data_IF_543749550036
#
_entry.id   IF_543749550036
#
_cell.length_a   1.000
_cell.length_b   1.000
_cell.length_c   1.000
_cell.angle_alpha   90.00
_cell.angle_beta   90.00
_cell.angle_gamma   90.00
#
_symmetry.space_group_name_H-M   'P 1'
#
loop_
_entity.id
_entity.type
_entity.pdbx_description
1 polymer ?
#
# COMPACT_ATOMS: atom_id res chain seq x y z
N UNK A 1 20.45 -14.65 18.86
CA UNK A 1 20.34 -13.71 17.94
C UNK A 1 18.83 -13.90 17.73
N UNK A 2 18.36 -12.50 18.20
CA UNK A 2 16.68 -12.69 18.51
C UNK A 2 16.40 -11.87 16.56
N UNK A 3 16.00 -12.84 16.16
CA UNK A 3 15.61 -12.16 14.11
C UNK A 3 14.30 -11.54 14.46
N UNK A 4 13.74 -10.91 14.88
CA UNK A 4 12.57 -9.81 14.84
C UNK A 4 11.98 -9.81 13.29
N UNK A 5 11.23 -11.06 13.11
CA UNK A 5 10.50 -11.26 12.41
C UNK A 5 9.35 -10.06 12.27
N UNK A 6 9.74 -8.97 11.57
CA UNK A 6 8.55 -7.93 11.25
C UNK A 6 7.32 -8.28 10.70
N UNK A 7 6.26 -8.55 10.83
CA UNK A 7 4.75 -8.62 10.38
C UNK A 7 4.96 -7.40 9.38
N UNK A 8 4.68 -7.53 8.15
CA UNK A 8 3.66 -6.89 7.06
C UNK A 8 2.41 -6.97 7.20
N UNK A 9 1.46 -6.56 7.21
CA UNK A 9 0.03 -6.30 6.55
C UNK A 9 -0.32 -5.20 6.16
N UNK A 10 -1.56 -5.64 5.64
CA UNK A 10 -2.46 -4.70 5.00
C UNK A 10 -3.69 -4.81 4.96
N UNK A 11 -4.36 -3.62 4.84
CA UNK A 11 -5.61 -3.55 5.35
C UNK A 11 -6.68 -2.27 4.02
N UNK A 12 -7.50 -3.51 2.80
CA UNK A 12 -8.20 -2.74 2.01
C UNK A 12 -9.77 -2.38 2.48
N UNK A 13 -9.56 -1.03 2.57
CA UNK A 13 -11.64 -0.11 2.60
C UNK A 13 -11.93 0.13 1.40
N UNK A 14 -13.27 -0.45 1.23
CA UNK A 14 -14.08 -0.48 0.19
C UNK A 14 -14.61 1.25 0.40
N UNK A 15 -13.94 2.23 -0.77
CA UNK A 15 -14.52 3.38 -0.17
C UNK A 15 -15.96 3.43 -0.80
N UNK A 16 -16.82 4.21 -0.61
CA UNK A 16 -18.66 4.04 -0.83
C UNK A 16 -18.67 4.70 -2.46
N UNK A 17 -18.94 4.50 -3.33
CA UNK A 17 -19.55 5.17 -4.42
C UNK A 17 -19.62 6.32 -4.52
N UNK A 18 -20.67 6.83 -3.40
CA UNK A 18 -21.07 8.41 -3.32
C UNK A 18 -19.78 9.70 -2.65
N UNK A 19 -19.03 8.59 -2.24
CA UNK A 19 -17.37 9.36 -1.41
C UNK A 19 -16.52 9.70 -2.91
N UNK A 20 -16.70 9.14 -4.26
CA UNK A 20 -15.68 9.17 -5.11
C UNK A 20 -15.41 7.61 -5.47
N UNK A 21 -15.81 6.60 -5.13
CA UNK A 21 -15.49 5.20 -5.03
C UNK A 21 -13.98 4.78 -4.92
N UNK A 22 -13.82 3.67 -5.40
CA UNK A 22 -12.50 3.15 -5.54
C UNK A 22 -12.02 2.53 -3.88
N UNK A 23 -10.66 2.25 -4.04
CA UNK A 23 -10.23 1.53 -2.67
C UNK A 23 -8.98 2.26 -1.95
N UNK A 24 -9.07 2.28 -0.55
CA UNK A 24 -8.35 2.72 0.26
C UNK A 24 -6.96 1.40 0.76
N UNK A 25 -6.11 1.45 0.09
CA UNK A 25 -5.14 0.53 0.84
C UNK A 25 -4.16 1.52 1.90
N UNK A 26 -4.15 0.62 3.20
CA UNK A 26 -3.47 0.79 4.35
C UNK A 26 -2.33 -0.57 4.42
N UNK A 27 -1.26 0.60 4.66
CA UNK A 27 -0.12 -0.55 4.74
C UNK A 27 0.36 -0.72 6.02
N UNK A 28 0.71 -1.68 6.35
CA UNK A 28 0.54 -1.60 8.35
C UNK A 28 2.35 -2.69 8.47
N UNK A 29 3.17 -2.75 9.47
CA UNK A 29 4.58 -3.17 9.78
C UNK A 29 3.97 -3.20 11.23
N UNK A 30 3.44 -4.41 11.88
CA UNK A 30 3.69 -4.68 13.28
C UNK A 30 2.57 -3.81 14.10
N UNK A 31 1.48 -4.41 13.46
CA UNK A 31 0.25 -3.54 13.61
C UNK A 31 -0.18 -1.51 13.27
N UNK A 32 1.32 -1.30 12.93
CA UNK A 32 1.57 0.25 12.95
C UNK A 32 1.46 0.81 11.27
N UNK A 33 0.79 1.74 10.96
CA UNK A 33 0.78 2.25 9.53
C UNK A 33 2.08 2.66 9.05
N UNK A 34 2.21 1.93 8.30
CA UNK A 34 3.51 2.34 7.22
C UNK A 34 3.26 3.29 6.62
N UNK A 35 1.91 3.34 6.15
CA UNK A 35 1.82 4.81 4.24
C UNK A 35 -0.12 3.73 4.06
N UNK A 36 -0.64 4.82 3.22
CA UNK A 36 -1.90 5.04 3.19
C UNK A 36 -1.86 5.08 1.68
N UNK A 37 -2.47 4.52 0.94
CA UNK A 37 -2.87 5.03 -0.88
C UNK A 37 -4.10 4.56 -1.28
N UNK A 38 -4.55 5.97 -1.79
CA UNK A 38 -6.26 5.84 -2.37
C UNK A 38 -5.75 5.30 -3.82
N UNK A 39 -6.72 4.20 -4.42
CA UNK A 39 -6.99 4.02 -5.22
C UNK A 39 -8.40 4.05 -5.87
N UNK A 40 -8.18 5.42 -6.86
CA UNK A 40 -9.38 5.78 -6.96
C UNK A 40 -10.02 4.22 -8.37
N UNK A 41 -11.49 4.19 -8.47
CA UNK A 41 -12.05 3.46 -9.43
C UNK A 41 -11.39 3.94 -10.77
N UNK A 42 -11.65 3.16 -11.74
CA UNK A 42 -11.21 3.01 -13.25
C UNK A 42 -11.91 3.79 -14.38
N UNK A 43 -10.93 4.70 -14.80
CA UNK A 43 -12.41 5.45 -15.75
C UNK A 43 -12.33 5.03 -16.78
N UNK A 44 -13.73 5.10 -16.99
CA UNK A 44 -13.97 4.39 -18.73
C UNK A 44 -15.10 2.90 -18.19
N UNK A 45 -15.17 2.73 -17.15
CA UNK A 45 -16.00 1.38 -17.08
C UNK A 45 -17.17 2.38 -16.37
N UNK A 46 -18.57 1.92 -16.93
CA UNK A 46 -19.82 2.48 -16.55
C UNK A 46 -20.58 1.70 -15.38
N UNK A 47 -20.29 0.30 -15.04
CA UNK A 47 -20.14 -0.09 -13.75
C UNK A 47 -19.58 0.29 -12.83
N UNK A 48 -20.23 1.02 -11.57
CA UNK A 48 -19.57 1.62 -10.51
C UNK A 48 -18.97 0.11 -9.62
N UNK A 49 -19.45 -0.79 -9.56
CA UNK A 49 -19.12 -1.80 -8.99
C UNK A 49 -17.76 -2.78 -9.42
N UNK A 50 -17.95 -2.91 -10.63
CA UNK A 50 -16.54 -3.30 -11.67
C UNK A 50 -15.73 -1.95 -11.45
N UNK A 51 -15.97 -1.15 -11.87
CA UNK A 51 -14.55 -0.06 -11.68
C UNK A 51 -14.03 -0.28 -10.11
N UNK A 52 -15.09 -0.72 -8.94
CA UNK A 52 -14.59 -0.38 -7.96
C UNK A 52 -13.59 -1.79 -7.81
N UNK A 53 -14.17 -2.89 -8.18
CA UNK A 53 -13.35 -4.36 -8.32
C UNK A 53 -12.24 -4.59 -8.74
N UNK A 54 -12.22 -3.48 -10.36
CA UNK A 54 -11.01 -3.63 -11.06
C UNK A 54 -10.11 -2.72 -9.84
N UNK A 55 -10.13 -1.36 -9.71
CA UNK A 55 -9.76 -1.08 -8.51
C UNK A 55 -8.92 -2.15 -7.18
N UNK A 56 -9.52 -2.69 -6.67
CA UNK A 56 -9.64 -3.83 -5.93
C UNK A 56 -8.27 -4.77 -6.08
N UNK A 57 -8.27 -5.05 -7.31
CA UNK A 57 -7.53 -6.16 -7.90
C UNK A 57 -6.30 -5.42 -8.09
N UNK A 58 -6.11 -4.31 -8.88
CA UNK A 58 -5.10 -3.07 -8.38
C UNK A 58 -4.23 -2.92 -7.41
N UNK A 59 -5.06 -2.40 -6.32
CA UNK A 59 -4.55 -2.51 -4.96
C UNK A 59 -4.56 -4.07 -4.25
N UNK A 60 -4.25 -4.77 -4.78
CA UNK A 60 -4.19 -6.36 -4.26
C UNK A 60 -3.04 -6.67 -4.70
N UNK A 61 -2.93 -6.86 -6.11
CA UNK A 61 -1.87 -7.00 -6.67
C UNK A 61 -0.52 -5.90 -6.50
N UNK A 62 -0.83 -4.47 -5.97
CA UNK A 62 0.60 -3.18 -6.02
C UNK A 62 0.69 -4.01 -4.88
N UNK A 63 -0.20 -4.45 -3.75
CA UNK A 63 0.37 -4.64 -2.20
C UNK A 63 1.17 -6.37 -1.88
N UNK A 64 0.68 -6.63 -3.05
CA UNK A 64 1.11 -8.44 -2.55
C UNK A 64 2.85 -8.55 -3.62
N UNK A 65 2.57 -7.12 -5.01
CA UNK A 65 4.33 -7.58 -5.20
C UNK A 65 4.87 -6.50 -4.60
N UNK A 66 4.19 -5.41 -3.41
CA UNK A 66 5.47 -5.09 -2.63
C UNK A 66 5.55 -5.85 -1.17
N UNK A 67 5.08 -6.69 -0.91
CA UNK A 67 5.04 -7.67 0.13
C UNK A 67 6.01 -8.46 -0.20
N UNK A 68 6.09 -8.92 -1.55
CA UNK A 68 6.80 -9.99 -1.99
C UNK A 68 8.06 -9.64 -2.09
N UNK A 69 8.30 -7.99 -2.44
CA UNK A 69 9.87 -7.32 -2.52
C UNK A 69 10.45 -7.30 -0.91
N UNK A 70 9.02 -6.97 -0.04
CA UNK A 70 9.83 -7.00 1.53
C UNK A 70 10.38 -8.07 1.87
N UNK A 71 9.67 -9.33 1.68
CA UNK A 71 10.29 -10.64 1.65
C UNK A 71 11.53 -10.48 1.39
N UNK A 72 11.91 -10.61 0.16
CA UNK A 72 13.08 -10.72 -0.81
C UNK A 72 14.25 -9.91 0.13
N UNK A 73 14.33 -8.74 0.45
CA UNK A 73 14.75 -7.90 1.03
C UNK A 73 15.41 -8.24 3.00
N UNK A 74 16.75 -7.92 2.71
CA UNK A 74 17.15 -8.03 4.16
C UNK A 74 16.81 -7.33 5.26
N UNK A 75 16.28 -7.77 6.29
CA UNK A 75 15.63 -7.17 7.52
C UNK A 75 16.05 -6.18 7.95
N UNK A 76 17.52 -5.45 7.49
CA UNK A 76 17.94 -4.08 8.04
C UNK A 76 17.69 -3.37 6.64
N UNK A 77 16.67 -3.86 5.85
CA UNK A 77 16.63 -2.71 4.53
C UNK A 77 15.05 -2.82 4.44
N UNK A 78 14.08 -3.71 5.60
CA UNK A 78 12.88 -3.37 5.49
C UNK A 78 12.17 -2.18 6.17
N UNK A 79 11.28 -1.58 5.08
CA UNK A 79 10.49 -0.48 5.88
C UNK A 79 10.26 -0.46 6.56
N UNK A 80 10.34 0.57 7.65
CA UNK A 80 10.12 1.03 8.84
C UNK A 80 8.93 1.67 9.56
N UNK A 81 7.99 1.54 10.32
CA UNK A 81 7.03 2.36 10.80
C UNK A 81 7.68 3.74 11.19
N UNK A 82 6.93 4.94 11.14
CA UNK A 82 7.68 5.86 11.24
C UNK A 82 8.12 5.76 12.53
N UNK A 83 9.33 5.98 12.94
CA UNK A 83 10.03 5.90 14.37
C UNK A 83 8.80 7.61 15.14
N UNK A 84 9.33 7.74 16.05
CA UNK A 84 8.86 8.74 17.28
C UNK A 84 9.20 10.37 16.53
N UNK A 85 10.25 10.10 15.45
CA UNK A 85 10.32 11.23 14.82
C UNK A 85 9.99 11.65 13.59
N UNK A 86 8.90 10.75 12.91
CA UNK A 86 7.91 10.89 11.74
C UNK A 86 8.68 11.00 10.53
N UNK A 87 9.88 10.42 10.46
CA UNK A 87 10.97 10.19 9.34
C UNK A 87 10.32 8.89 8.75
N UNK A 88 9.60 8.91 7.86
CA UNK A 88 9.65 7.35 7.13
C UNK A 88 10.96 7.06 6.24
N UNK A 89 11.89 6.27 6.35
CA UNK A 89 12.56 5.64 5.90
C UNK A 89 12.32 5.35 4.45
N UNK A 90 11.87 6.12 3.40
CA UNK A 90 11.27 6.06 1.84
C UNK A 90 12.42 5.65 1.55
N UNK A 91 12.24 4.66 1.21
CA UNK A 91 13.29 3.79 0.17
C UNK A 91 12.93 4.19 -1.54
N UNK A 92 13.71 4.03 -2.52
CA UNK A 92 13.32 4.65 -3.91
C UNK A 92 11.91 3.42 -4.02
N UNK A 93 11.67 2.30 -4.07
CA UNK A 93 11.13 1.33 -4.69
C UNK A 93 9.66 1.37 -3.99
N UNK A 94 9.43 1.94 -2.53
CA UNK A 94 8.67 2.27 -1.99
C UNK A 94 7.16 3.46 -2.47
N UNK A 95 6.92 3.33 -3.38
CA UNK A 95 5.97 3.86 -4.66
C UNK A 95 4.80 3.63 -4.05
N UNK A 96 4.46 2.87 -3.49
CA UNK A 96 2.83 2.36 -2.45
C UNK A 96 3.04 3.31 -1.24
N UNK A 97 4.24 3.91 -0.89
CA UNK A 97 4.07 4.70 0.64
C UNK A 97 4.74 6.38 0.12
N UNK A 98 4.69 6.25 -1.48
CA UNK A 98 4.83 7.54 -1.50
C UNK A 98 3.45 8.30 -1.78
N UNK A 99 2.97 9.79 -1.10
CA UNK A 99 2.15 10.87 -1.22
C UNK A 99 1.61 11.29 -2.70
N UNK A 100 2.98 11.03 -4.03
CA UNK A 100 3.07 11.57 -4.56
C UNK A 100 2.93 10.49 -5.79
N UNK A 101 2.84 9.74 -6.28
CA UNK A 101 2.71 8.50 -7.35
C UNK A 101 3.02 8.91 -8.56
N UNK A 102 4.44 9.60 -8.67
CA UNK A 102 4.75 9.58 -10.23
C UNK A 102 5.51 7.91 -10.58
N UNK A 103 5.04 7.26 -11.20
CA UNK A 103 5.76 6.24 -12.22
C UNK A 103 6.54 7.01 -13.27
N UNK A 104 7.71 7.45 -13.03
CA UNK A 104 8.68 7.93 -14.06
C UNK A 104 8.69 6.49 -14.93
N UNK A 105 8.05 6.36 -16.35
CA UNK A 105 7.87 5.34 -17.15
C UNK A 105 9.68 5.26 -17.68
#
# INVERSE_FOLDING_TARGET
MVTYVQEYGYELTPCPADQGGGWLLRLLADGRELGRRVFPPVAGIEDAQLAAATAHDEALAAVTAWLASVDERDPSQRPRPADAGGLYLMMPDDWLLSPQGVRNA
#
